data_IF_434386107001
#
_entry.id   IF_434386107001
#
_cell.length_a   1.000
_cell.length_b   1.000
_cell.length_c   1.000
_cell.angle_alpha   90.00
_cell.angle_beta   90.00
_cell.angle_gamma   90.00
#
_symmetry.space_group_name_H-M   'P 1'
#
loop_
_entity.id
_entity.type
_entity.pdbx_description
1 polymer ?
#
# COMPACT_ATOMS: atom_id res chain seq x y z
N UNK A 1 -16.96 -5.34 10.85
CA UNK A 1 -16.28 -6.59 11.39
C UNK A 1 -18.28 -7.48 11.54
N UNK A 2 -18.30 -8.56 11.81
CA UNK A 2 -19.78 -9.41 11.60
C UNK A 2 -19.24 -10.61 11.88
N UNK A 3 -20.36 -10.87 12.76
CA UNK A 3 -20.57 -12.32 13.56
C UNK A 3 -21.93 -12.86 12.84
N UNK A 4 -22.05 -14.12 12.09
CA UNK A 4 -23.10 -14.55 11.62
C UNK A 4 -23.51 -15.99 11.55
N UNK A 5 -24.44 -16.46 11.72
CA UNK A 5 -24.78 -17.71 12.17
C UNK A 5 -25.70 -18.76 11.14
N UNK A 6 -25.47 -17.93 9.93
CA UNK A 6 -26.21 -18.40 8.54
C UNK A 6 -27.41 -18.47 8.49
N UNK A 7 -28.09 -17.11 9.22
CA UNK A 7 -29.42 -17.34 9.41
C UNK A 7 -29.36 -15.97 9.72
N UNK A 8 -28.77 -15.13 10.63
CA UNK A 8 -29.16 -13.68 11.26
C UNK A 8 -27.24 -13.18 11.95
N UNK A 9 -27.12 -12.03 12.23
CA UNK A 9 -25.91 -11.12 12.26
C UNK A 9 -26.00 -11.31 13.88
N UNK A 10 -25.41 -11.99 14.56
CA UNK A 10 -24.87 -12.41 16.05
C UNK A 10 -24.33 -10.76 16.13
N UNK A 11 -23.29 -10.29 15.77
CA UNK A 11 -23.02 -8.99 15.52
C UNK A 11 -22.39 -8.51 14.50
N UNK A 12 -23.18 -6.94 14.50
CA UNK A 12 -22.62 -6.23 13.24
C UNK A 12 -21.63 -4.86 14.06
N UNK A 13 -20.81 -4.27 13.27
CA UNK A 13 -19.93 -3.36 14.25
C UNK A 13 -18.94 -2.62 12.75
N UNK A 14 -19.41 -1.34 12.72
CA UNK A 14 -18.95 -0.24 11.39
C UNK A 14 -18.29 0.56 12.07
N UNK A 15 -16.99 1.13 11.85
CA UNK A 15 -16.42 2.12 12.29
C UNK A 15 -17.27 3.47 11.90
N UNK A 16 -16.72 4.69 12.65
CA UNK A 16 -17.16 5.56 12.23
C UNK A 16 -16.10 6.43 11.00
N UNK A 17 -14.88 6.03 11.65
CA UNK A 17 -14.02 6.52 10.39
C UNK A 17 -13.84 5.65 9.32
N UNK A 18 -13.09 6.16 8.15
CA UNK A 18 -12.97 5.68 7.01
C UNK A 18 -11.12 5.37 6.66
N UNK A 19 -10.71 4.03 6.55
CA UNK A 19 -9.54 3.86 6.18
C UNK A 19 -9.27 4.05 5.03
N UNK A 20 -8.59 5.10 4.15
CA UNK A 20 -8.70 5.42 2.98
C UNK A 20 -7.26 5.41 2.32
N UNK A 21 -6.50 4.90 3.04
CA UNK A 21 -4.79 4.97 2.30
C UNK A 21 -4.47 3.87 2.21
N UNK A 22 -4.61 4.12 1.03
CA UNK A 22 -3.54 2.71 0.45
C UNK A 22 -2.00 2.50 0.19
N UNK A 23 -1.48 3.63 0.56
CA UNK A 23 -0.52 3.03 1.00
C UNK A 23 0.28 2.78 2.33
N UNK A 24 -0.82 2.41 3.42
CA UNK A 24 -0.64 2.31 4.37
C UNK A 24 -0.98 0.63 4.93
N UNK A 25 -0.07 0.36 6.22
CA UNK A 25 -0.59 -1.03 6.59
C UNK A 25 -1.49 -1.15 8.15
N UNK A 26 -2.36 -1.23 8.16
CA UNK A 26 -3.43 -1.14 9.49
C UNK A 26 -3.36 -2.00 10.11
N UNK A 27 -2.75 -2.28 11.19
CA UNK A 27 -3.04 -3.05 12.29
C UNK A 27 -4.23 -2.54 13.16
N UNK A 28 -5.35 -4.28 13.04
CA UNK A 28 -6.47 -4.47 13.10
C UNK A 28 -6.76 -5.58 14.57
N UNK A 29 -7.08 -4.98 15.01
CA UNK A 29 -7.55 -6.09 16.44
C UNK A 29 -9.26 -6.26 16.96
N UNK A 30 -9.66 -7.01 16.77
CA UNK A 30 -11.23 -7.43 17.21
C UNK A 30 -11.56 -8.44 18.39
N UNK A 31 -11.56 -7.66 20.06
CA UNK A 31 -11.37 -8.09 20.99
C UNK A 31 -12.97 -8.61 21.33
N UNK A 32 -13.42 -9.80 21.67
CA UNK A 32 -14.85 -10.63 21.42
C UNK A 32 -14.28 -11.12 23.08
N UNK A 33 -15.70 -10.81 23.87
CA UNK A 33 -15.92 -11.21 25.54
C UNK A 33 -17.64 -11.16 25.78
N UNK A 34 -18.26 -11.95 24.64
CA UNK A 34 -19.49 -12.26 25.41
C UNK A 34 -19.97 -12.28 26.70
N UNK A 35 -19.26 -12.74 27.59
CA UNK A 35 -19.36 -13.12 28.91
C UNK A 35 -19.92 -11.48 29.37
N UNK A 36 -19.41 -10.48 29.17
CA UNK A 36 -19.41 -9.09 29.72
C UNK A 36 -20.85 -8.75 29.94
N UNK A 37 -21.22 -8.15 31.19
CA UNK A 37 -22.63 -7.74 31.74
C UNK A 37 -23.16 -6.46 30.60
N UNK A 38 -22.25 -5.30 30.27
CA UNK A 38 -22.53 -4.31 29.21
C UNK A 38 -21.98 -4.94 28.30
N UNK A 39 -23.50 -4.63 27.24
CA UNK A 39 -22.97 -5.01 25.87
C UNK A 39 -21.73 -4.23 24.66
N UNK A 40 -21.39 -2.89 24.84
CA UNK A 40 -20.70 -2.30 23.94
C UNK A 40 -19.17 -2.89 24.58
N UNK A 41 -19.00 -3.39 25.82
CA UNK A 41 -17.84 -4.21 25.89
C UNK A 41 -17.99 -5.95 25.76
N UNK A 42 -18.59 -5.89 25.13
CA UNK A 42 -18.58 -7.77 24.35
C UNK A 42 -17.78 -7.84 23.23
N UNK A 43 -17.54 -6.62 22.27
CA UNK A 43 -17.01 -6.46 21.12
C UNK A 43 -16.35 -4.98 21.07
N UNK A 44 -14.81 -4.98 20.99
CA UNK A 44 -13.60 -3.82 20.40
C UNK A 44 -13.76 -3.83 19.50
N UNK A 45 -13.38 -2.76 18.86
CA UNK A 45 -12.29 -3.07 17.54
C UNK A 45 -11.51 -1.51 17.62
N UNK A 46 -9.95 -2.23 17.20
CA UNK A 46 -9.26 -0.84 17.57
C UNK A 46 -8.59 -1.41 16.02
N UNK A 47 -8.01 0.07 16.00
CA UNK A 47 -6.85 0.20 14.54
C UNK A 47 -5.89 0.89 15.01
N UNK A 48 -4.65 0.36 14.96
CA UNK A 48 -3.23 0.95 15.04
C UNK A 48 -3.27 1.27 16.32
N UNK A 49 -3.81 0.32 17.04
CA UNK A 49 -3.71 0.07 18.73
C UNK A 49 -5.17 1.02 19.27
N UNK A 50 -6.15 1.80 18.64
CA UNK A 50 -6.98 3.18 19.20
C UNK A 50 -8.14 2.33 18.88
N UNK A 51 -9.05 2.09 20.11
CA UNK A 51 -10.44 2.07 19.96
C UNK A 51 -11.43 3.19 18.86
N UNK A 52 -11.76 2.02 18.18
CA UNK A 52 -12.63 2.66 17.22
C UNK A 52 -14.33 3.17 17.92
N UNK A 53 -14.54 4.31 17.55
CA UNK A 53 -16.17 4.30 17.78
C UNK A 53 -17.07 3.63 16.61
N UNK A 54 -17.85 3.31 16.79
CA UNK A 54 -18.59 2.18 16.12
C UNK A 54 -19.83 3.70 15.79
N UNK A 55 -20.42 3.32 14.22
CA UNK A 55 -21.61 3.80 13.98
C UNK A 55 -23.06 3.29 14.43
N UNK A 56 -23.79 4.19 15.43
CA UNK A 56 -25.51 3.75 16.09
C UNK A 56 -26.10 3.48 15.05
N UNK A 57 -27.34 2.94 15.47
CA UNK A 57 -28.56 3.04 14.68
C UNK A 57 -29.10 1.31 14.35
N UNK A 58 -29.83 1.22 13.45
CA UNK A 58 -30.49 -0.43 13.17
C UNK A 58 -29.12 -1.43 12.38
N UNK A 59 -27.99 -0.94 11.82
CA UNK A 59 -27.00 -1.49 11.87
C UNK A 59 -25.72 -2.57 12.98
N UNK A 60 -26.47 -1.62 14.06
CA UNK A 60 -25.01 -2.01 15.13
C UNK A 60 -26.17 -2.71 16.13
N UNK A 61 -25.31 -4.43 15.92
CA UNK A 61 -25.75 -5.32 16.42
C UNK A 61 -24.64 -5.83 17.43
N UNK A 62 -24.91 -6.00 18.98
CA UNK A 62 -24.22 -5.96 19.75
C UNK A 62 -24.54 -8.07 20.13
N UNK A 63 -23.69 -8.49 20.64
CA UNK A 63 -23.96 -10.18 20.53
C UNK A 63 -24.79 -10.00 22.02
N UNK A 64 -25.11 -11.04 22.23
CA UNK A 64 -26.08 -11.33 23.76
C UNK A 64 -25.41 -11.86 24.45
N UNK A 65 -25.43 -11.87 25.68
CA UNK A 65 -24.35 -11.90 27.04
C UNK A 65 -24.42 -13.60 26.94
N UNK A 66 -23.27 -14.01 27.07
CA UNK A 66 -22.99 -15.46 26.72
C UNK A 66 -23.35 -16.25 25.41
N UNK A 67 -23.55 -15.08 24.59
CA UNK A 67 -23.62 -15.92 22.97
C UNK A 67 -22.02 -16.39 22.38
N UNK A 68 -22.73 -17.76 21.79
CA UNK A 68 -21.96 -18.36 21.55
C UNK A 68 -21.23 -17.71 20.19
N UNK A 69 -20.49 -17.84 20.11
CA UNK A 69 -19.94 -16.92 17.98
C UNK A 69 -19.66 -17.52 17.74
N UNK A 70 -19.63 -19.30 17.23
CA UNK A 70 -19.13 -19.96 16.61
C UNK A 70 -17.88 -19.61 15.91
N UNK A 71 -17.10 -19.05 16.38
CA UNK A 71 -15.43 -18.81 15.89
C UNK A 71 -14.76 -20.15 16.49
N UNK A 72 -14.25 -20.57 14.99
CA UNK A 72 -13.82 -21.83 15.11
C UNK A 72 -14.24 -23.25 15.74
N UNK A 73 -15.51 -22.69 15.56
CA UNK A 73 -16.10 -24.24 15.56
C UNK A 73 -16.20 -25.24 14.09
N UNK A 74 -15.80 -26.77 14.01
CA UNK A 74 -15.77 -27.38 13.49
C UNK A 74 -16.98 -27.31 12.73
N UNK A 75 -18.05 -27.18 13.51
CA UNK A 75 -19.53 -27.22 12.36
C UNK A 75 -19.18 -26.13 11.31
N UNK A 76 -19.13 -25.15 11.61
CA UNK A 76 -18.84 -23.87 10.64
C UNK A 76 -17.60 -23.52 9.97
N UNK A 77 -17.78 -23.08 8.54
CA UNK A 77 -16.56 -22.65 7.64
C UNK A 77 -16.28 -21.38 8.33
N UNK A 78 -14.96 -20.72 8.74
CA UNK A 78 -14.16 -19.83 8.94
C UNK A 78 -13.50 -19.51 7.64
N UNK A 79 -13.53 -18.32 7.32
CA UNK A 79 -12.72 -17.45 6.23
C UNK A 79 -12.09 -16.94 6.40
N UNK A 80 -10.72 -16.39 5.78
CA UNK A 80 -10.46 -14.96 6.10
C UNK A 80 -10.06 -14.66 4.55
N UNK A 81 -10.47 -13.58 4.72
CA UNK A 81 -10.03 -12.66 3.30
C UNK A 81 -11.51 -12.50 2.52
N UNK A 82 -12.52 -13.49 3.07
CA UNK A 82 -13.93 -13.25 1.87
C UNK A 82 -14.82 -13.88 2.63
N UNK A 83 -15.93 -14.12 2.42
CA UNK A 83 -17.14 -14.41 3.04
C UNK A 83 -17.44 -15.47 2.07
N UNK A 84 -18.55 -16.69 2.66
CA UNK A 84 -19.20 -17.99 1.76
C UNK A 84 -19.75 -17.61 0.66
N UNK A 85 -19.13 -18.43 -0.44
CA UNK A 85 -19.11 -17.98 -2.15
C UNK A 85 -18.78 -17.16 -2.77
N UNK A 86 -17.53 -16.47 -1.87
CA UNK A 86 -16.36 -15.92 -2.72
C UNK A 86 -16.91 -14.27 -3.31
N UNK A 87 -18.37 -13.39 -2.80
CA UNK A 87 -18.56 -12.84 -2.20
C UNK A 87 -17.71 -11.94 -1.39
N UNK A 88 -17.50 -10.43 -1.26
CA UNK A 88 -16.94 -9.70 -0.52
C UNK A 88 -15.50 -9.75 -0.37
N UNK A 89 -14.74 -10.44 -1.04
CA UNK A 89 -13.78 -11.02 -1.29
C UNK A 89 -12.54 -9.90 -0.62
N UNK A 90 -11.62 -9.66 -0.28
CA UNK A 90 -10.18 -8.78 0.29
C UNK A 90 -9.24 -8.32 -0.84
N UNK A 91 -9.52 -7.28 -0.93
CA UNK A 91 -8.55 -7.17 -2.49
C UNK A 91 -7.26 -6.20 -1.28
N UNK A 92 -6.30 -6.97 -1.13
CA UNK A 92 -4.98 -6.46 -0.67
C UNK A 92 -3.94 -7.40 -0.02
N UNK A 93 -2.96 -6.46 0.81
CA UNK A 93 -1.87 -7.22 1.49
C UNK A 93 -2.57 -7.83 2.61
N UNK A 94 -1.94 -9.38 3.37
CA UNK A 94 -2.19 -9.24 5.01
C UNK A 94 -1.39 -10.03 5.38
N UNK A 95 -0.96 -9.81 6.70
CA UNK A 95 0.66 -9.94 7.38
C UNK A 95 -0.08 -10.49 8.81
N UNK A 96 0.64 -11.60 9.37
CA UNK A 96 0.40 -11.59 11.22
C UNK A 96 -0.89 -11.65 11.54
N UNK A 97 -1.60 -13.04 10.94
CA UNK A 97 -2.88 -13.04 11.39
C UNK A 97 -2.70 -14.02 12.62
N UNK A 98 -3.35 -13.72 14.12
CA UNK A 98 -3.18 -14.24 15.10
C UNK A 98 -4.70 -14.41 15.70
N UNK A 99 -4.88 -15.09 15.67
CA UNK A 99 -6.32 -15.95 16.31
C UNK A 99 -5.99 -16.08 18.15
N UNK A 100 -6.32 -15.55 19.34
CA UNK A 100 -6.03 -16.18 20.50
C UNK A 100 -7.39 -16.63 21.30
N UNK A 101 -7.80 -17.88 21.38
CA UNK A 101 -9.10 -18.45 22.00
C UNK A 101 -8.85 -18.58 23.29
N UNK A 102 -9.98 -17.99 24.20
CA UNK A 102 -10.06 -17.97 25.69
C UNK A 102 -9.91 -16.94 25.62
N UNK A 103 -9.10 -15.12 25.61
CA UNK A 103 -8.79 -14.42 26.07
C UNK A 103 -9.51 -13.24 24.89
N UNK A 104 -9.72 -11.99 25.77
CA UNK A 104 -10.19 -10.55 25.30
C UNK A 104 -8.75 -10.00 25.68
N UNK A 105 -7.42 -10.07 24.93
CA UNK A 105 -6.55 -9.38 24.87
C UNK A 105 -6.65 -7.17 24.56
N UNK A 106 -5.69 -6.83 24.80
CA UNK A 106 -5.81 -5.34 24.59
C UNK A 106 -4.47 -5.40 23.43
N UNK A 107 -5.16 -4.49 22.00
CA UNK A 107 -4.04 -4.17 20.90
C UNK A 107 -2.33 -4.18 21.78
N UNK A 108 -1.89 -3.44 22.98
CA UNK A 108 -0.62 -3.49 23.28
C UNK A 108 -0.22 -4.71 23.39
N UNK A 109 -0.45 -6.16 23.46
CA UNK A 109 0.48 -7.30 22.95
C UNK A 109 0.46 -7.54 21.73
N UNK A 110 0.00 -6.76 21.14
CA UNK A 110 0.35 -7.45 19.28
C UNK A 110 0.86 -5.63 18.72
N UNK A 111 0.98 -5.08 19.57
CA UNK A 111 1.74 -3.78 18.55
C UNK A 111 2.25 -2.62 19.60
N UNK A 112 2.90 -1.76 19.41
CA UNK A 112 3.17 -0.10 20.15
C UNK A 112 3.26 0.45 18.95
N UNK A 113 3.22 1.64 19.79
CA UNK A 113 3.89 2.77 19.53
C UNK A 113 5.15 3.20 19.38
N UNK A 114 5.48 3.59 18.20
CA UNK A 114 7.49 4.07 17.98
C UNK A 114 7.36 5.36 18.96
N UNK A 115 8.56 5.02 19.95
CA UNK A 115 8.83 6.39 20.44
C UNK A 115 9.17 7.80 20.18
N UNK A 116 10.00 7.62 18.93
CA UNK A 116 10.62 8.78 17.70
C UNK A 116 9.27 8.96 17.09
N UNK A 117 8.48 8.42 16.21
CA UNK A 117 7.72 8.84 15.67
C UNK A 117 6.27 8.83 16.10
N UNK A 118 6.15 8.24 16.55
CA UNK A 118 4.85 7.89 17.11
C UNK A 118 3.59 7.24 16.22
N UNK A 119 3.96 6.21 15.49
CA UNK A 119 3.44 5.63 14.60
C UNK A 119 3.16 4.39 14.99
N UNK A 120 2.09 3.48 14.86
CA UNK A 120 1.45 2.19 15.47
C UNK A 120 2.94 1.28 14.47
N UNK A 121 3.22 0.02 15.48
CA UNK A 121 4.11 -0.65 14.73
C UNK A 121 3.60 -2.20 15.58
N UNK A 122 3.79 -2.91 14.62
CA UNK A 122 3.45 -4.65 15.33
C UNK A 122 4.64 -4.92 16.02
N UNK A 123 4.30 -6.22 16.91
CA UNK A 123 5.55 -6.80 18.16
C UNK A 123 4.60 -7.77 17.55
N UNK A 124 5.82 -8.87 17.97
CA UNK A 124 5.33 -10.24 17.72
C UNK A 124 4.72 -11.00 18.99
N UNK A 125 3.54 -11.70 19.01
CA UNK A 125 3.18 -11.90 20.29
C UNK A 125 3.31 -12.80 20.77
N UNK A 126 3.79 -13.28 21.87
CA UNK A 126 4.56 -14.19 22.70
C UNK A 126 3.75 -14.77 23.66
N UNK A 127 2.50 -14.90 23.85
CA UNK A 127 1.38 -15.08 24.99
C UNK A 127 0.85 -16.20 24.21
N UNK A 128 0.05 -17.19 25.38
CA UNK A 128 -0.43 -18.56 24.67
C UNK A 128 -1.35 -17.92 23.57
N UNK A 129 -1.95 -19.30 22.44
CA UNK A 129 -2.99 -18.75 21.39
C UNK A 129 -4.13 -19.95 22.13
N UNK A 130 -4.14 -20.63 23.05
CA UNK A 130 -5.36 -21.28 23.45
C UNK A 130 -5.45 -22.45 23.11
N UNK A 131 -6.88 -23.65 22.94
CA UNK A 131 -6.94 -24.65 22.39
C UNK A 131 -7.16 -24.55 20.89
N UNK A 132 -7.90 -23.88 20.21
CA UNK A 132 -8.20 -23.33 19.27
C UNK A 132 -7.29 -22.52 18.78
N UNK A 133 -6.67 -21.59 18.98
CA UNK A 133 -5.52 -20.34 18.34
C UNK A 133 -4.78 -20.60 17.29
N UNK A 134 -4.44 -19.76 16.80
CA UNK A 134 -3.43 -20.16 15.55
C UNK A 134 -2.95 -18.77 15.48
N UNK A 135 -2.03 -18.95 14.22
CA UNK A 135 -1.16 -18.24 13.88
C UNK A 135 -0.68 -18.41 12.13
N UNK A 136 -0.61 -17.25 11.50
CA UNK A 136 -0.38 -17.74 10.02
C UNK A 136 0.63 -16.65 9.83
N UNK A 137 1.77 -16.97 9.57
CA UNK A 137 3.40 -16.06 9.26
C UNK A 137 3.15 -15.93 7.59
N UNK A 138 2.14 -16.71 6.39
CA UNK A 138 2.12 -16.35 5.64
C UNK A 138 3.60 -16.76 4.46
N UNK A 139 4.83 -17.23 5.19
CA UNK A 139 5.88 -17.71 5.13
C UNK A 139 6.24 -19.09 4.25
N UNK A 140 5.43 -19.53 4.02
CA UNK A 140 5.97 -20.92 3.26
C UNK A 140 5.03 -20.59 2.16
N UNK A 141 5.59 -20.10 1.05
CA UNK A 141 4.88 -19.78 -0.63
C UNK A 141 3.95 -21.78 -1.17
N UNK A 142 4.54 -22.52 -0.76
CA UNK A 142 3.97 -23.78 -0.77
C UNK A 142 2.81 -23.72 0.04
N UNK A 143 2.16 -23.53 0.94
CA UNK A 143 1.22 -23.85 1.74
C UNK A 143 1.06 -21.95 2.85
N UNK A 144 0.90 -21.06 1.75
CA UNK A 144 -0.08 -20.00 2.60
C UNK A 144 -0.68 -20.55 3.86
N UNK A 145 -1.80 -21.04 3.92
CA UNK A 145 -2.82 -21.46 5.02
C UNK A 145 -1.62 -21.94 6.12
N UNK A 146 -0.24 -22.17 6.52
CA UNK A 146 -0.07 -23.10 7.45
C UNK A 146 -0.02 -22.16 8.87
N UNK A 147 -0.57 -23.30 9.64
CA UNK A 147 -0.53 -22.43 11.23
C UNK A 147 0.63 -22.58 11.61
N UNK A 148 1.58 -21.78 11.76
CA UNK A 148 2.72 -21.83 12.76
C UNK A 148 2.44 -21.99 14.43
N UNK A 149 1.15 -21.91 14.80
CA UNK A 149 0.78 -21.97 16.28
C UNK A 149 -0.46 -22.44 16.67
N UNK A 150 -1.18 -23.41 17.36
CA UNK A 150 -2.33 -24.05 17.50
C UNK A 150 -2.41 -25.39 17.14
N UNK A 151 -3.42 -25.98 17.61
CA UNK A 151 -3.83 -27.14 17.29
C UNK A 151 -4.36 -27.85 16.01
N UNK A 152 -5.07 -26.66 15.34
CA UNK A 152 -5.79 -26.64 14.30
C UNK A 152 -4.94 -27.57 13.19
N UNK A 153 -5.76 -27.69 11.97
CA UNK A 153 -4.91 -28.17 10.43
C UNK A 153 -4.64 -26.91 9.49
N UNK A 154 -3.67 -26.57 8.76
CA UNK A 154 -3.91 -25.66 8.21
C UNK A 154 -5.61 -25.27 7.36
N UNK A 155 -4.99 -23.97 6.64
CA UNK A 155 -6.40 -23.44 6.22
C UNK A 155 -6.14 -23.66 5.03
N UNK A 156 -7.09 -24.01 3.97
CA UNK A 156 -7.00 -24.22 3.10
C UNK A 156 -7.37 -22.89 2.05
N UNK A 157 -6.23 -22.99 1.28
CA UNK A 157 -6.50 -21.85 0.16
C UNK A 157 -7.45 -21.87 -0.83
N UNK A 158 -8.07 -20.95 -1.13
CA UNK A 158 -9.33 -21.69 -2.09
C UNK A 158 -9.02 -21.02 -3.68
N UNK A 159 -8.20 -19.71 -3.62
CA UNK A 159 -7.62 -19.39 -4.49
C UNK A 159 -6.01 -18.72 -5.00
N UNK A 160 -5.52 -18.57 -3.61
CA UNK A 160 -4.30 -18.36 -3.40
C UNK A 160 -3.07 -19.36 -3.99
N UNK A 161 -2.40 -18.76 -4.64
CA UNK A 161 -1.19 -19.62 -4.98
C UNK A 161 0.40 -19.40 -4.92
N UNK A 162 1.30 -19.41 -4.85
CA UNK A 162 2.37 -19.48 -4.57
C UNK A 162 3.14 -17.56 -4.53
N UNK A 163 2.29 -17.48 -5.81
CA UNK A 163 2.70 -16.50 -6.35
C UNK A 163 2.10 -14.89 -5.98
N UNK A 164 1.08 -15.47 -4.90
CA UNK A 164 0.54 -14.35 -4.35
C UNK A 164 1.77 -13.84 -3.06
N UNK A 165 2.61 -14.68 -2.60
CA UNK A 165 3.24 -14.10 -1.63
C UNK A 165 4.33 -13.14 -1.91
N UNK A 166 4.18 -12.09 -0.83
CA UNK A 166 5.05 -10.92 -1.59
C UNK A 166 5.53 -10.68 -0.15
N UNK A 167 7.54 -9.65 -0.38
CA UNK A 167 7.96 -9.26 0.80
C UNK A 167 7.43 -7.81 1.12
N UNK A 168 6.07 -7.01 1.16
CA UNK A 168 5.43 -6.07 1.76
C UNK A 168 5.25 -6.90 2.75
N UNK A 169 5.54 -5.75 3.64
CA UNK A 169 5.46 -5.96 5.34
C UNK A 169 5.09 -4.71 6.31
N UNK A 170 4.34 -4.67 6.88
CA UNK A 170 4.08 -3.61 8.15
C UNK A 170 5.40 -2.69 8.66
N UNK A 171 6.47 -3.84 8.35
CA UNK A 171 7.56 -3.18 8.75
C UNK A 171 8.80 -3.18 7.71
N UNK A 172 8.57 -3.15 6.41
CA UNK A 172 8.73 -2.49 5.22
C UNK A 172 7.82 -3.04 4.37
N UNK A 173 6.96 -1.40 4.39
CA UNK A 173 6.20 -0.94 3.26
C UNK A 173 6.74 -0.32 1.96
N UNK A 174 6.52 -1.39 0.67
CA UNK A 174 6.69 -1.39 -0.50
C UNK A 174 5.76 -0.08 -0.96
N UNK A 175 6.32 0.67 -2.25
CA UNK A 175 5.60 1.36 -3.28
C UNK A 175 4.41 0.68 -3.72
N UNK A 176 3.17 0.78 -4.00
CA UNK A 176 2.07 0.36 -4.97
C UNK A 176 1.56 1.57 -5.74
N UNK A 177 0.75 1.34 -6.50
CA UNK A 177 -0.45 2.12 -7.06
C UNK A 177 -1.19 3.03 -6.39
N UNK A 178 -1.19 4.07 -6.49
CA UNK A 178 -2.23 5.05 -5.49
C UNK A 178 -4.16 5.05 -6.48
N UNK A 179 -5.32 4.81 -5.66
CA UNK A 179 -6.38 4.66 -6.66
C UNK A 179 -7.15 5.57 -5.89
N UNK A 180 -6.29 7.00 -5.21
CA UNK A 180 -6.73 8.03 -5.08
C UNK A 180 -6.40 9.43 -5.75
N UNK A 181 -4.86 8.60 -6.58
CA UNK A 181 -4.10 9.65 -7.20
C UNK A 181 -4.14 9.33 -8.88
N UNK A 182 -5.66 9.36 -9.72
CA UNK A 182 -6.00 9.00 -11.07
C UNK A 182 -6.53 10.12 -11.50
N UNK A 183 -6.33 10.12 -13.06
CA UNK A 183 -7.79 10.30 -13.87
C UNK A 183 -8.80 10.30 -13.49
N UNK A 184 -9.73 11.48 -13.11
CA UNK A 184 -10.83 11.40 -12.90
C UNK A 184 -12.25 10.86 -14.05
N UNK A 185 -11.90 11.44 -15.31
CA UNK A 185 -12.79 11.56 -16.02
C UNK A 185 -13.11 10.11 -16.83
N UNK A 186 -14.23 10.24 -16.40
CA UNK A 186 -15.21 9.16 -17.02
C UNK A 186 -14.84 7.27 -17.42
N UNK A 187 -13.59 7.17 -17.09
CA UNK A 187 -12.18 6.00 -17.53
C UNK A 187 -12.54 4.75 -16.26
N UNK A 188 -13.03 3.87 -16.46
CA UNK A 188 -12.51 3.26 -15.00
C UNK A 188 -11.23 2.44 -15.64
N UNK A 189 -10.70 2.76 -13.91
CA UNK A 189 -8.63 2.42 -13.71
C UNK A 189 -9.10 1.78 -12.34
N UNK A 190 -8.53 0.58 -12.61
CA UNK A 190 -8.61 -0.31 -11.69
C UNK A 190 -7.17 -0.62 -11.02
N UNK A 191 -7.07 -0.32 -9.45
CA UNK A 191 -5.85 -1.10 -9.04
C UNK A 191 -5.92 -2.58 -8.85
N UNK A 192 -4.95 -3.53 -8.89
CA UNK A 192 -5.40 -4.56 -8.66
C UNK A 192 -4.46 -5.19 -7.86
N UNK A 193 -4.56 -6.73 -7.59
CA UNK A 193 -3.51 -7.79 -7.50
C UNK A 193 -2.01 -6.56 -6.27
N UNK A 194 -3.12 -6.16 -5.39
CA UNK A 194 -2.54 -5.25 -3.95
C UNK A 194 -1.77 -3.79 -4.49
N UNK A 195 -2.73 -3.56 -5.49
CA UNK A 195 -2.67 -2.48 -6.33
C UNK A 195 -0.90 -1.94 -7.20
N UNK A 196 -0.33 -3.42 -7.60
CA UNK A 196 0.58 -3.75 -8.03
C UNK A 196 0.35 -3.63 -9.81
N UNK A 197 -1.06 -4.59 -10.23
CA UNK A 197 -2.01 -4.63 -10.97
C UNK A 197 -2.74 -3.04 -11.74
N UNK A 198 -2.40 -2.80 -12.88
CA UNK A 198 -3.19 -1.99 -13.32
C UNK A 198 -3.86 -1.83 -14.18
N UNK A 199 -5.48 -2.12 -14.63
CA UNK A 199 -6.37 -2.14 -15.70
C UNK A 199 -6.97 -0.94 -16.29
N UNK A 200 -7.16 -0.49 -17.45
CA UNK A 200 -7.74 0.50 -18.22
C UNK A 200 -8.33 -0.20 -18.98
N UNK A 201 -9.50 -0.21 -18.66
CA UNK A 201 -11.11 -0.88 -19.22
C UNK A 201 -11.50 0.01 -20.45
N UNK A 202 -11.11 0.99 -20.64
CA UNK A 202 -11.70 1.70 -21.82
C UNK A 202 -10.97 2.34 -22.91
N UNK A 203 -11.32 2.29 -24.13
CA UNK A 203 -10.99 2.58 -25.67
C UNK A 203 -11.14 4.24 -25.37
N UNK A 204 -11.62 4.93 -24.73
CA UNK A 204 -12.54 6.25 -24.71
C UNK A 204 -11.19 7.13 -23.97
N UNK A 205 -10.18 7.15 -24.38
CA UNK A 205 -8.97 8.29 -23.51
C UNK A 205 -8.17 7.81 -22.94
N UNK A 206 -7.31 9.02 -22.25
CA UNK A 206 -6.02 8.89 -22.38
C UNK A 206 -6.05 9.12 -20.24
N UNK A 207 -5.40 7.80 -19.51
CA UNK A 207 -5.46 7.87 -18.04
C UNK A 207 -4.18 7.96 -17.58
N UNK A 208 -4.10 8.22 -16.44
CA UNK A 208 -3.05 7.80 -15.35
C UNK A 208 -2.98 7.63 -13.72
N UNK A 209 -2.29 7.03 -13.32
CA UNK A 209 -2.22 6.77 -11.88
C UNK A 209 -1.10 6.73 -11.45
N UNK A 210 -0.94 7.89 -10.41
CA UNK A 210 0.40 7.90 -9.56
C UNK A 210 0.46 7.03 -8.31
N UNK A 211 1.71 6.49 -8.08
CA UNK A 211 1.86 5.44 -7.14
C UNK A 211 1.81 6.30 -5.17
N UNK A 212 1.75 5.70 -4.23
CA UNK A 212 2.14 5.57 -3.05
C UNK A 212 3.35 6.55 -2.38
N UNK A 213 4.49 6.31 -2.82
CA UNK A 213 5.51 7.08 -2.30
C UNK A 213 6.26 7.94 -3.06
N UNK A 214 6.43 9.29 -3.12
CA UNK A 214 7.12 10.54 -3.23
C UNK A 214 7.97 10.92 -3.48
N UNK A 215 9.25 10.10 -3.32
CA UNK A 215 10.80 10.86 -3.38
C UNK A 215 11.23 11.77 -3.59
N UNK A 216 12.26 13.35 -2.39
CA UNK A 216 12.88 13.89 -3.14
C UNK A 216 14.32 14.34 -3.09
N UNK A 217 14.56 13.25 -2.88
CA UNK A 217 16.69 12.80 -3.00
C UNK A 217 16.65 11.40 -3.51
N UNK A 218 17.66 10.93 -3.71
CA UNK A 218 18.54 9.65 -3.83
C UNK A 218 18.00 8.97 -5.19
N UNK A 219 18.48 7.94 -5.31
CA UNK A 219 18.34 6.90 -6.41
C UNK A 219 17.57 5.94 -6.38
N UNK A 220 16.40 5.61 -7.18
CA UNK A 220 15.16 4.79 -7.31
C UNK A 220 15.34 4.45 -8.55
N UNK A 221 14.93 2.91 -8.48
CA UNK A 221 14.66 1.92 -9.09
C UNK A 221 13.15 1.21 -8.74
N UNK A 222 12.27 1.23 -10.08
CA UNK A 222 11.54 -0.28 -10.34
C UNK A 222 11.20 -0.78 -11.94
N UNK A 223 10.33 -1.78 -11.68
CA UNK A 223 10.08 -2.49 -13.19
C UNK A 223 8.71 -2.09 -13.62
N UNK A 224 8.51 -2.16 -15.11
CA UNK A 224 6.92 -2.65 -15.79
C UNK A 224 6.96 -3.47 -16.56
N UNK A 225 6.08 -3.91 -16.34
CA UNK A 225 5.62 -5.65 -17.46
C UNK A 225 4.39 -5.20 -18.07
N UNK A 226 4.01 -4.64 -19.44
CA UNK A 226 2.64 -4.46 -20.22
C UNK A 226 2.28 -6.32 -20.72
N UNK A 227 0.95 -6.14 -19.97
CA UNK A 227 0.58 -7.80 -20.03
C UNK A 227 -0.66 -7.88 -21.56
N UNK A 228 -0.89 -6.58 -22.37
CA UNK A 228 -1.37 -6.53 -23.12
C UNK A 228 -1.32 -5.73 -24.18
N UNK A 229 -1.48 -6.18 -25.54
CA UNK A 229 -0.74 -5.93 -27.02
C UNK A 229 -0.84 -4.51 -27.62
N UNK A 230 -1.98 -3.99 -27.36
CA UNK A 230 -2.25 -3.38 -28.88
C UNK A 230 -2.66 -1.77 -28.27
N UNK A 231 -2.10 -1.64 -26.95
CA UNK A 231 -2.17 0.00 -26.19
C UNK A 231 -1.06 0.68 -26.51
N UNK A 232 -1.08 1.54 -25.90
CA UNK A 232 -0.05 2.67 -25.64
C UNK A 232 0.04 2.72 -23.66
N UNK A 233 0.56 1.96 -23.19
CA UNK A 233 1.00 2.17 -22.28
C UNK A 233 2.18 3.17 -22.24
N UNK A 234 2.24 3.37 -20.70
CA UNK A 234 3.28 4.90 -20.03
C UNK A 234 3.65 4.49 -18.44
N UNK A 235 4.68 4.33 -18.71
CA UNK A 235 5.47 3.89 -17.20
C UNK A 235 6.64 4.88 -16.98
N UNK A 236 7.12 5.79 -16.27
CA UNK A 236 8.03 6.67 -15.72
C UNK A 236 7.76 7.28 -14.36
N UNK A 237 7.84 8.54 -13.93
CA UNK A 237 7.78 9.10 -12.99
C UNK A 237 7.35 10.60 -13.43
N UNK A 238 6.21 11.38 -12.45
CA UNK A 238 6.00 12.92 -12.51
C UNK A 238 6.68 13.72 -11.16
N UNK A 239 6.05 14.54 -11.37
CA UNK A 239 6.01 15.38 -9.80
C UNK A 239 4.83 15.12 -9.60
N UNK A 240 5.13 14.81 -7.78
CA UNK A 240 3.93 14.61 -7.26
C UNK A 240 2.84 15.62 -6.93
N UNK A 241 3.19 17.00 -7.79
CA UNK A 241 1.91 18.36 -7.66
C UNK A 241 1.32 18.07 -8.88
N UNK A 242 1.75 17.15 -9.53
CA UNK A 242 1.71 17.11 -11.37
C UNK A 242 0.09 16.92 -10.86
N UNK A 243 -1.15 17.71 -12.25
CA UNK A 243 -2.16 17.70 -12.10
C UNK A 243 -2.44 16.31 -12.76
N UNK A 244 -1.90 15.04 -12.38
CA UNK A 244 -2.64 14.05 -12.58
C UNK A 244 -4.60 13.28 -13.50
N UNK A 245 -5.15 14.46 -12.69
CA UNK A 245 -6.12 14.53 -12.66
C UNK A 245 -7.20 15.29 -13.82
N UNK A 246 -6.47 15.80 -14.77
CA UNK A 246 -7.16 16.46 -15.69
C UNK A 246 -6.47 16.46 -16.96
N UNK A 247 -5.09 15.94 -16.17
CA UNK A 247 -4.02 15.81 -17.48
C UNK A 247 -3.38 14.14 -18.13
N UNK A 248 -2.73 13.91 -19.08
CA UNK A 248 -2.34 12.79 -19.54
C UNK A 248 -1.04 12.47 -18.51
N UNK A 249 -0.03 11.87 -18.23
CA UNK A 249 0.65 11.37 -17.58
C UNK A 249 1.58 12.16 -18.79
N UNK A 250 2.07 11.64 -19.62
CA UNK A 250 3.09 12.80 -20.54
C UNK A 250 2.94 13.88 -21.09
N UNK A 251 1.56 14.64 -21.16
CA UNK A 251 1.24 16.03 -21.13
C UNK A 251 1.49 16.72 -19.91
N UNK A 252 1.52 16.09 -18.89
CA UNK A 252 1.60 16.83 -17.38
C UNK A 252 3.58 17.44 -17.85
N UNK A 253 3.70 18.67 -17.42
CA UNK A 253 4.59 19.32 -16.77
C UNK A 253 5.54 18.52 -15.84
N UNK A 254 6.90 17.90 -16.27
CA UNK A 254 7.71 17.22 -14.76
C UNK A 254 7.36 15.86 -15.12
N UNK A 255 6.76 15.16 -16.06
CA UNK A 255 6.61 13.99 -16.23
C UNK A 255 7.68 13.70 -16.94
N UNK A 256 8.20 12.11 -16.89
CA UNK A 256 8.96 11.52 -17.72
C UNK A 256 8.48 9.88 -18.24
N UNK A 257 8.20 9.66 -19.39
CA UNK A 257 7.19 8.29 -19.64
C UNK A 257 7.71 7.95 -20.91
N UNK A 258 7.70 6.40 -20.73
CA UNK A 258 8.34 5.66 -22.06
C UNK A 258 6.90 5.23 -22.20
N UNK A 259 6.91 4.86 -23.66
CA UNK A 259 5.75 4.74 -24.46
C UNK A 259 6.20 3.47 -25.06
N UNK A 260 5.77 2.14 -25.70
CA UNK A 260 5.85 1.43 -26.61
C UNK A 260 6.14 1.77 -28.17
N UNK A 261 6.06 3.01 -28.78
CA UNK A 261 6.72 3.41 -29.96
C UNK A 261 8.02 3.45 -29.95
N UNK A 262 8.49 3.70 -28.90
CA UNK A 262 10.20 4.16 -28.01
C UNK A 262 10.08 5.65 -28.15
N UNK A 263 9.19 6.04 -27.86
CA UNK A 263 9.16 7.42 -27.48
C UNK A 263 9.44 7.70 -25.86
N UNK A 264 10.34 8.28 -25.45
CA UNK A 264 10.53 8.67 -23.85
C UNK A 264 10.25 10.37 -23.67
N UNK A 265 8.97 10.47 -23.64
CA UNK A 265 7.81 11.65 -22.82
C UNK A 265 9.15 12.61 -21.70
N UNK A 266 9.42 13.95 -22.33
CA UNK A 266 9.81 14.30 -21.27
C UNK A 266 9.98 15.94 -21.26
N UNK A 267 9.25 16.96 -20.49
CA UNK A 267 8.78 18.04 -20.40
C UNK A 267 8.52 18.84 -22.03
N UNK A 268 7.28 17.96 -22.14
CA UNK A 268 6.41 18.81 -23.79
C UNK A 268 7.67 18.24 -25.05
N UNK A 269 8.64 17.43 -24.52
CA UNK A 269 9.51 17.11 -26.25
C UNK A 269 9.84 15.39 -25.71
N UNK A 270 10.01 14.53 -26.65
CA UNK A 270 10.15 13.75 -26.71
C UNK A 270 11.83 12.55 -27.64
N UNK A 271 12.16 12.37 -26.73
CA UNK A 271 13.50 11.08 -27.36
C UNK A 271 12.97 9.89 -27.95
N UNK A 272 13.15 9.70 -29.18
CA UNK A 272 13.47 8.56 -29.85
C UNK A 272 14.02 7.37 -29.52
N UNK A 273 13.56 6.25 -28.44
CA UNK A 273 14.75 4.80 -28.74
C UNK A 273 13.82 3.83 -28.76
N UNK A 274 14.15 2.63 -28.43
CA UNK A 274 13.50 1.34 -29.07
C UNK A 274 12.24 0.98 -28.66
N UNK A 275 11.47 0.60 -29.42
CA UNK A 275 10.24 0.13 -29.34
C UNK A 275 10.21 -1.11 -28.30
N UNK A 276 9.07 -1.30 -27.72
CA UNK A 276 8.70 -2.55 -26.47
C UNK A 276 7.30 -3.18 -26.83
N UNK A 277 7.20 -4.52 -26.53
CA UNK A 277 5.93 -5.31 -26.59
C UNK A 277 5.72 -5.70 -25.45
N UNK A 278 4.62 -6.58 -25.40
CA UNK A 278 3.90 -7.21 -24.59
C UNK A 278 4.68 -8.45 -23.74
N UNK A 279 5.44 -8.22 -22.27
CA UNK A 279 6.05 -9.48 -21.97
C UNK A 279 7.49 -8.75 -22.10
N UNK A 280 7.88 -7.90 -22.44
CA UNK A 280 9.05 -7.15 -22.50
C UNK A 280 9.23 -6.76 -21.10
N UNK A 281 10.09 -7.12 -20.05
CA UNK A 281 10.57 -6.31 -19.22
C UNK A 281 10.81 -4.42 -19.01
N UNK A 282 10.20 -3.57 -18.38
CA UNK A 282 11.05 -2.31 -18.75
C UNK A 282 10.92 -2.06 -17.01
N UNK A 283 12.07 -1.09 -16.92
CA UNK A 283 12.81 -0.64 -16.33
C UNK A 283 13.44 1.03 -16.14
N UNK A 284 13.47 1.91 -15.10
CA UNK A 284 13.84 3.10 -14.92
C UNK A 284 14.02 2.94 -13.57
N UNK A 285 15.20 3.99 -13.53
CA UNK A 285 16.13 4.28 -13.03
C UNK A 285 16.31 5.97 -12.63
N UNK A 286 15.96 6.44 -11.61
CA UNK A 286 15.93 7.71 -11.07
C UNK A 286 16.98 8.37 -10.22
N UNK A 287 17.73 9.12 -10.43
CA UNK A 287 18.71 9.98 -9.74
C UNK A 287 18.28 10.95 -9.34
N UNK A 288 18.02 11.59 -8.13
CA UNK A 288 17.42 12.88 -7.40
C UNK A 288 18.58 13.39 -7.13
N UNK A 289 19.44 13.20 -6.41
CA UNK A 289 20.42 13.47 -6.10
C UNK A 289 21.59 14.39 -7.73
N UNK A 290 21.14 13.99 -8.66
CA UNK A 290 21.91 14.28 -9.99
C UNK A 290 20.66 15.16 -11.08
N UNK A 291 19.41 15.18 -10.62
CA UNK A 291 18.43 15.13 -11.71
C UNK A 291 18.43 14.75 -12.63
N UNK A 292 18.78 13.19 -12.96
CA UNK A 292 18.75 12.18 -13.83
C UNK A 292 17.88 11.31 -13.96
N UNK A 293 17.76 10.60 -15.28
CA UNK A 293 16.82 9.76 -15.59
C UNK A 293 17.06 8.83 -16.34
N UNK A 294 16.82 7.08 -16.50
CA UNK A 294 17.04 6.55 -17.22
C UNK A 294 16.34 5.25 -17.67
N UNK A 295 15.88 4.65 -18.82
CA UNK A 295 15.24 3.72 -19.31
C UNK A 295 15.87 2.68 -19.77
N UNK A 296 15.37 1.30 -19.04
CA UNK A 296 15.55 0.38 -19.75
C UNK A 296 14.50 -0.92 -20.37
N UNK A 297 14.91 -1.35 -21.23
CA UNK A 297 14.30 -2.71 -21.57
C UNK A 297 14.93 -3.84 -22.11
N UNK A 298 14.43 -4.96 -21.04
CA UNK A 298 15.21 -5.78 -20.86
C UNK A 298 16.04 -5.94 -20.29
N UNK A 299 16.71 -5.00 -19.43
CA UNK A 299 18.29 -4.96 -18.84
C UNK A 299 19.10 -4.43 -19.93
N UNK A 300 18.32 -3.69 -20.63
CA UNK A 300 19.26 -2.85 -22.38
C UNK A 300 19.04 -1.48 -21.92
N UNK A 301 19.63 -0.71 -21.23
CA UNK A 301 19.57 0.32 -20.99
C UNK A 301 19.55 1.49 -22.63
N UNK A 302 18.48 1.97 -22.78
CA UNK A 302 18.01 2.96 -23.79
C UNK A 302 19.68 4.34 -23.26
N UNK A 303 19.34 5.11 -24.98
CA UNK A 303 20.77 6.02 -25.27
C UNK A 303 21.97 5.43 -24.75
N UNK A 304 22.24 4.40 -25.01
CA UNK A 304 23.32 3.68 -24.38
C UNK A 304 23.90 4.10 -22.88
N UNK A 305 22.73 4.20 -22.52
CA UNK A 305 23.32 4.58 -21.02
C UNK A 305 23.74 3.56 -20.20
N UNK A 306 24.42 4.13 -18.95
CA UNK A 306 24.36 3.02 -17.78
C UNK A 306 24.53 4.10 -16.53
N UNK A 307 23.28 3.87 -15.82
CA UNK A 307 22.46 4.55 -14.40
C UNK A 307 23.85 4.68 -13.20
N UNK A 308 24.81 3.51 -13.29
CA UNK A 308 25.72 3.38 -12.25
C UNK A 308 26.83 4.32 -12.36
N UNK A 309 27.73 4.43 -13.74
CA UNK A 309 28.23 5.55 -14.39
C UNK A 309 27.93 6.93 -14.19
N UNK A 310 26.46 7.08 -14.96
CA UNK A 310 25.78 8.15 -14.90
C UNK A 310 25.99 8.61 -16.26
N UNK A 311 26.42 7.50 -17.18
CA UNK A 311 26.67 8.20 -18.62
C UNK A 311 25.25 7.94 -19.25
N UNK A 312 25.12 8.99 -19.99
CA UNK A 312 24.10 9.48 -21.33
C UNK A 312 22.52 8.92 -21.08
N UNK A 313 22.47 9.42 -19.57
CA UNK A 313 20.98 9.46 -19.31
C UNK A 313 20.08 9.64 -20.11
N UNK A 314 18.64 9.31 -20.41
CA UNK A 314 18.01 10.26 -21.17
C UNK A 314 17.50 11.69 -21.00
N UNK A 315 17.20 12.13 -19.72
CA UNK A 315 16.65 13.25 -19.60
C UNK A 315 18.11 13.43 -18.46
N UNK A 316 18.29 15.09 -18.15
CA UNK A 316 18.71 15.55 -17.24
C UNK A 316 18.37 16.79 -16.56
N UNK A 317 18.56 17.49 -15.78
CA UNK A 317 17.94 18.65 -14.95
C UNK A 317 16.42 18.18 -14.69
N UNK A 318 16.25 17.20 -13.87
CA UNK A 318 14.88 17.29 -13.46
C UNK A 318 15.06 17.87 -12.44
N UNK A 319 13.87 18.66 -12.20
CA UNK A 319 13.77 19.90 -11.28
C UNK A 319 14.09 21.01 -11.55
N UNK A 320 14.64 21.25 -12.68
CA UNK A 320 15.63 22.84 -13.32
C UNK A 320 14.02 23.30 -13.67
N UNK A 321 12.37 22.93 -12.85
CA UNK A 321 11.61 24.25 -13.33
C UNK A 321 11.77 25.22 -13.12
N UNK A 322 10.96 26.25 -12.97
CA UNK A 322 10.34 27.39 -12.56
C UNK A 322 10.52 27.40 -11.23
N UNK A 323 10.23 26.47 -10.50
CA UNK A 323 9.62 26.18 -9.24
C UNK A 323 10.30 24.75 -8.74
N UNK A 324 10.65 24.34 -9.40
CA UNK A 324 11.48 22.50 -9.24
C UNK A 324 12.90 23.04 -9.20
N UNK A 325 13.88 22.71 -7.83
CA UNK A 325 15.34 22.48 -7.74
C UNK A 325 15.46 21.09 -7.57
N UNK A 326 16.41 20.62 -8.12
CA UNK A 326 17.82 19.51 -7.73
C UNK A 326 17.87 19.61 -6.57
N UNK A 327 17.35 18.49 -5.38
CA UNK A 327 17.69 18.62 -4.03
C UNK A 327 16.61 19.40 -3.52
N UNK A 328 15.82 19.93 -3.67
CA UNK A 328 14.92 20.96 -2.85
C UNK A 328 13.75 19.64 -2.59
N UNK A 329 13.81 19.55 -1.01
CA UNK A 329 13.27 18.66 -0.77
C UNK A 329 11.41 18.84 -1.02
N UNK A 330 11.21 19.91 -1.48
CA UNK A 330 9.62 20.19 -1.78
C UNK A 330 9.50 19.85 -3.46
N UNK A 331 10.29 19.33 -4.51
CA UNK A 331 10.25 18.95 -5.53
C UNK A 331 10.31 17.47 -5.50
N UNK A 332 9.11 16.71 -5.46
CA UNK A 332 9.03 14.88 -5.42
C UNK A 332 8.72 14.65 -6.63
N UNK A 333 8.99 13.36 -7.05
CA UNK A 333 8.76 12.35 -8.31
C UNK A 333 7.56 11.24 -7.58
N UNK A 334 6.99 11.15 -7.88
CA UNK A 334 6.41 10.05 -7.96
C UNK A 334 6.17 9.32 -9.06
N UNK A 335 6.27 7.52 -9.01
CA UNK A 335 5.94 6.49 -9.84
C UNK A 335 4.87 7.09 -10.61
N UNK A 336 4.90 6.81 -12.09
CA UNK A 336 3.54 7.24 -12.81
C UNK A 336 3.45 6.05 -14.02
N UNK A 337 2.34 5.28 -13.86
CA UNK A 337 1.86 4.87 -14.89
C UNK A 337 0.24 5.85 -16.09
N UNK A 338 0.28 4.98 -16.65
CA UNK A 338 -0.24 5.64 -17.88
C UNK A 338 -1.01 5.11 -19.20
N UNK A 339 -2.05 5.69 -19.99
CA UNK A 339 -2.60 5.18 -21.20
C UNK A 339 -2.74 6.38 -22.09
N UNK A 340 -1.76 6.26 -23.40
CA UNK A 340 -2.07 6.56 -24.57
C UNK A 340 -3.46 7.01 -24.97
N UNK A 341 -4.28 5.86 -24.84
CA UNK A 341 -5.79 5.84 -25.20
C UNK A 341 -6.45 4.92 -25.82
N UNK A 342 -5.65 3.42 -25.30
CA UNK A 342 -6.28 2.29 -25.75
C UNK A 342 -6.52 1.71 -24.00
N UNK A 343 -7.36 0.69 -24.51
CA UNK A 343 -7.77 -0.22 -23.29
C UNK A 343 -6.57 -1.22 -22.66
N UNK A 344 -5.63 -1.40 -22.01
CA UNK A 344 -4.38 -1.81 -21.90
C UNK A 344 -4.44 -2.63 -20.17
N UNK A 345 -3.37 -3.79 -19.57
CA UNK A 345 -3.38 -4.14 -18.69
C UNK A 345 -1.28 -4.18 -18.67
N UNK A 346 -1.26 -3.52 -16.86
CA UNK A 346 0.28 -3.84 -16.54
C UNK A 346 0.62 -3.64 -15.37
N UNK A 347 1.48 -4.48 -14.73
CA UNK A 347 2.03 -4.82 -13.32
C UNK A 347 3.40 -3.95 -13.13
N UNK A 348 3.45 -3.09 -12.08
CA UNK A 348 4.65 -2.88 -11.71
C UNK A 348 4.95 -3.79 -10.84
N UNK A 349 6.46 -3.83 -10.66
CA UNK A 349 7.35 -3.99 -9.44
C UNK A 349 8.01 -3.24 -8.72
N UNK A 350 8.18 -2.49 -7.47
CA UNK A 350 8.93 -1.49 -6.80
C UNK A 350 10.11 -2.17 -6.00
N UNK A 351 9.98 -3.72 -6.31
CA UNK A 351 11.10 -4.42 -5.71
C UNK A 351 9.99 -5.43 -4.54
N UNK A 352 9.23 -5.86 -4.90
CA UNK A 352 8.32 -6.54 -3.75
C UNK A 352 7.86 -8.19 -4.52
N UNK A 353 8.19 -7.61 -5.88
CA UNK A 353 7.64 -9.31 -6.31
C UNK A 353 8.21 -9.40 -7.91
N UNK A 354 9.32 -9.97 -8.15
CA UNK A 354 9.95 -9.85 -9.35
C UNK A 354 8.84 -11.20 -10.46
N UNK A 355 7.98 -11.81 -9.43
CA UNK A 355 6.86 -12.31 -10.82
C UNK A 355 5.99 -11.85 -11.41
N UNK A 356 5.76 -10.51 -11.19
CA UNK A 356 4.68 -9.47 -11.84
C UNK A 356 3.29 -9.95 -11.13
N UNK A 357 2.72 -10.68 -10.59
CA UNK A 357 1.58 -11.45 -10.22
C UNK A 357 1.67 -12.97 -10.80
N UNK A 358 2.64 -13.35 -11.07
CA UNK A 358 2.95 -14.99 -11.53
C UNK A 358 3.06 -14.53 -13.01
N UNK A 359 3.05 -13.23 -13.68
CA UNK A 359 3.31 -13.04 -15.03
C UNK A 359 4.99 -13.92 -15.79
N UNK A 360 5.41 -13.65 -14.63
CA UNK A 360 6.96 -14.12 -15.12
C UNK A 360 7.05 -15.58 -13.78
N UNK A 361 8.52 -16.06 -14.63
CA UNK A 361 8.68 -16.70 -13.20
C UNK A 361 9.75 -15.76 -12.48
N UNK A 362 9.60 -15.56 -11.35
CA UNK A 362 10.47 -14.70 -10.23
C UNK A 362 11.76 -14.92 -10.52
N UNK A 363 13.06 -14.02 -10.00
CA UNK A 363 14.49 -14.15 -10.48
C UNK A 363 15.18 -13.53 -8.83
N UNK A 364 14.29 -12.65 -8.34
CA UNK A 364 15.09 -12.55 -6.61
C UNK A 364 16.06 -11.49 -7.00
N UNK A 365 16.10 -10.62 -7.67
CA UNK A 365 17.37 -9.99 -7.91
C UNK A 365 17.12 -8.29 -7.06
N UNK A 366 18.36 -7.81 -6.50
CA UNK A 366 18.77 -6.95 -6.16
C UNK A 366 18.73 -6.32 -4.30
N UNK A 367 19.05 -7.79 -3.92
CA UNK A 367 19.97 -8.26 -2.79
C UNK A 367 18.75 -7.12 -1.33
N UNK A 368 19.30 -7.40 -0.18
CA UNK A 368 18.98 -6.92 0.49
C UNK A 368 17.68 -6.85 1.46
N UNK A 369 16.85 -8.06 0.79
CA UNK A 369 15.35 -8.32 0.69
C UNK A 369 14.66 -7.33 -0.26
N UNK A 370 15.00 -7.12 -1.14
CA UNK A 370 14.11 -6.68 -2.49
C UNK A 370 14.42 -7.84 -3.55
N UNK A 371 12.99 -7.62 -4.46
CA UNK A 371 12.65 -8.99 -5.05
C UNK A 371 12.49 -8.32 -6.49
N UNK A 372 13.58 -7.60 -7.13
CA UNK A 372 13.41 -7.28 -8.65
C UNK A 372 13.55 -8.13 -9.86
N UNK A 373 12.98 -8.57 -11.12
CA UNK A 373 13.40 -9.04 -11.93
C UNK A 373 14.73 -9.16 -12.81
N UNK A 374 15.21 -7.93 -12.90
CA UNK A 374 16.76 -7.49 -13.38
C UNK A 374 17.11 -6.77 -12.00
N UNK A 375 19.02 -7.02 -12.00
CA UNK A 375 19.70 -6.18 -10.72
C UNK A 375 19.82 -4.72 -11.35
N UNK A 376 19.18 -4.06 -9.99
CA UNK A 376 18.88 -2.72 -10.40
C UNK A 376 20.23 -2.44 -10.70
N UNK A 377 20.72 -0.84 -11.21
CA UNK A 377 22.23 -0.62 -10.78
C UNK A 377 22.70 -0.39 -9.78
N UNK A 378 24.31 -0.11 -9.65
CA UNK A 378 24.31 -0.08 -8.19
C UNK A 378 24.39 1.55 -7.78
N UNK A 379 23.96 1.23 -6.18
CA UNK A 379 23.36 2.72 -5.62
C UNK A 379 22.02 2.75 -5.73
N UNK A 380 21.05 2.44 -6.55
CA UNK A 380 19.71 2.36 -6.63
C UNK A 380 18.95 1.34 -5.89
N UNK A 381 18.09 1.86 -5.79
CA UNK A 381 16.91 1.03 -4.24
C UNK A 381 15.94 0.96 -4.62
N UNK A 382 15.05 0.23 -3.74
CA UNK A 382 13.77 -0.17 -4.19
C UNK A 382 12.48 1.03 -3.46
N UNK A 383 11.89 1.55 -4.21
CA UNK A 383 11.04 2.29 -3.11
C UNK A 383 9.91 1.84 -1.82
N UNK A 384 11.20 1.42 -0.98
CA UNK A 384 10.56 0.92 0.10
C UNK A 384 11.17 2.08 1.70
N UNK A 385 9.60 1.77 2.74
CA UNK A 385 9.92 2.54 4.00
C UNK A 385 11.58 2.62 4.18
N UNK A 386 12.30 0.89 3.88
CA UNK A 386 13.39 0.82 4.78
C UNK A 386 14.25 1.78 3.99
N UNK A 387 14.27 1.89 2.75
CA UNK A 387 15.16 3.06 1.97
C UNK A 387 14.85 3.77 1.81
N UNK A 388 13.87 4.71 2.40
CA UNK A 388 13.31 6.22 2.00
C UNK A 388 14.02 6.98 3.39
N UNK A 389 14.82 8.04 3.27
CA UNK A 389 15.47 8.79 4.13
C UNK A 389 14.43 8.65 5.66
N UNK A 390 15.25 9.04 6.67
CA UNK A 390 14.37 9.35 8.26
C UNK A 390 13.54 10.47 7.65
N UNK A 391 12.57 10.68 8.50
CA UNK A 391 12.11 12.37 7.77
C UNK A 391 12.88 13.18 8.88
N UNK A 392 13.21 14.76 7.95
CA UNK A 392 14.02 15.57 8.72
C UNK A 392 12.48 16.07 9.71
N UNK A 393 11.60 16.04 9.76
CA UNK A 393 10.33 16.87 10.55
C UNK A 393 10.12 15.36 11.61
N UNK A 394 9.71 15.29 12.73
CA UNK A 394 9.10 14.37 13.47
C UNK A 394 7.30 15.04 13.33
N UNK A 395 6.62 14.38 12.92
CA UNK A 395 4.90 15.01 12.84
C UNK A 395 4.37 15.59 14.15
N UNK A 396 5.26 14.60 14.90
CA UNK A 396 4.25 14.66 15.97
C UNK A 396 4.81 15.94 16.97
N UNK A 397 6.06 16.55 16.76
CA UNK A 397 6.46 17.82 17.33
C UNK A 397 6.26 19.16 16.53
N UNK A 398 5.28 19.06 15.24
CA UNK A 398 5.09 20.09 14.60
C UNK A 398 3.19 19.68 13.97
N UNK A 399 2.80 19.16 14.31
CA UNK A 399 1.11 18.77 13.87
C UNK A 399 0.63 17.23 14.96
N UNK A 400 -0.97 17.97 15.24
CA UNK A 400 -1.48 17.56 16.13
C UNK A 400 -2.99 17.53 16.32
N UNK A 401 -3.22 16.09 16.40
CA UNK A 401 -5.07 16.48 16.74
C UNK A 401 -5.25 16.23 17.71
N UNK A 402 -6.27 16.44 18.96
CA UNK A 402 -6.93 16.60 20.24
C UNK A 402 -8.71 16.67 19.93
N UNK A 403 -8.70 15.51 20.72
CA UNK A 403 -10.58 15.72 20.82
C UNK A 403 -10.82 16.42 22.44
N UNK A 404 -11.48 16.96 22.41
CA UNK A 404 -11.82 17.70 23.82
C UNK A 404 -13.17 17.75 24.20
N UNK A 405 -13.97 17.97 25.49
CA UNK A 405 -15.27 17.95 25.54
C UNK A 405 -15.44 19.75 26.11
N UNK A 406 -16.04 20.03 25.80
CA UNK A 406 -16.46 21.76 25.89
C UNK A 406 -16.71 21.74 27.37
N UNK A 407 -16.56 22.84 28.44
CA UNK A 407 -17.23 22.81 29.50
C UNK A 407 -17.74 24.24 29.81
N UNK A 408 -18.47 25.15 28.34
CA UNK A 408 -19.09 25.85 28.18
C UNK A 408 -18.98 26.79 29.26
N UNK A 409 -16.97 27.40 29.18
CA UNK A 409 -16.55 28.34 29.47
C UNK A 409 -15.88 28.93 30.40
N UNK A 410 -16.29 27.84 31.62
CA UNK A 410 -15.73 28.65 33.08
C UNK A 410 -15.61 27.01 33.65
N UNK A 411 -14.48 27.13 34.52
CA UNK A 411 -13.09 27.49 34.18
C UNK A 411 -12.41 27.22 32.78
N UNK A 412 -11.64 27.97 32.39
CA UNK A 412 -10.94 27.79 31.05
C UNK A 412 -10.79 26.59 31.12
N UNK A 413 -11.11 26.05 29.68
CA UNK A 413 -10.49 24.76 28.90
C UNK A 413 -9.36 24.31 28.93
N UNK A 414 -8.26 23.52 29.63
CA UNK A 414 -6.59 22.96 29.42
C UNK A 414 -6.61 22.32 28.38
N UNK A 415 -6.78 21.90 27.25
CA UNK A 415 -6.12 21.14 26.29
C UNK A 415 -4.60 20.57 26.14
N UNK A 416 -4.65 19.15 26.58
CA UNK A 416 -3.23 18.66 26.97
C UNK A 416 -2.92 17.77 25.36
N UNK A 417 -1.88 16.78 25.39
CA UNK A 417 -1.65 15.73 24.15
C UNK A 417 -1.12 16.65 23.49
N UNK A 418 -0.63 17.39 23.27
CA UNK A 418 0.50 17.90 22.08
C UNK A 418 1.75 18.16 22.59
N UNK A 419 2.43 17.83 21.67
CA UNK A 419 4.39 17.34 22.07
C UNK A 419 4.75 18.82 22.40
N UNK A 420 4.32 19.90 21.57
CA UNK A 420 4.67 21.17 20.91
C UNK A 420 3.72 22.35 21.42
N UNK A 421 4.17 23.31 21.36
CA UNK A 421 3.50 24.96 21.65
C UNK A 421 2.77 25.45 20.03
N UNK A 422 1.41 25.16 20.14
CA UNK A 422 0.82 25.60 18.71
C UNK A 422 1.02 26.71 18.09
N UNK A 423 1.38 27.23 17.09
CA UNK A 423 1.54 28.62 16.62
C UNK A 423 -0.31 28.75 15.78
N UNK A 424 -0.82 27.82 14.96
CA UNK A 424 -2.09 27.89 14.91
C UNK A 424 -2.72 26.86 15.51
N UNK A 425 -4.39 27.31 15.80
CA UNK A 425 -5.16 26.34 16.22
C UNK A 425 -6.81 26.35 15.37
N UNK A 426 -7.29 25.30 15.05
CA UNK A 426 -8.36 25.38 14.43
C UNK A 426 -9.17 24.83 15.32
N UNK A 427 -10.29 25.07 15.58
CA UNK A 427 -11.23 24.35 16.89
C UNK A 427 -12.54 24.36 15.60
N UNK A 428 -12.97 22.94 15.85
CA UNK A 428 -14.27 22.81 14.89
C UNK A 428 -15.30 22.02 15.87
#
# INVERSE_FOLDING_TARGET
FHIYDGSNFLASYKTVGNFRDFGAWYHIVVAVDTTQSTNTNRVKLYVNGTLQSVLGGGDLIHPDQNQDTHFNDATYKNWLGSEPGGDGAYSGYMAEVNYIDGAQLAPTVFGESDPTYNHWKPIKYTGTYGTNGFYLDFKDASNLGNSQKGLLTDFTEEVLVATDQMIDTPTNNFCTLNPNDRHINNHTVHALEGNLRIDFNSDEGQSSMGSTMAPSSGKWYYEFLGTTADASPMFGFSLANANLKDERAFNVQGSYQYNPNGRIYGNETYDQETTWNNGDVMAVALDLDNGEIHFAKNNTWQNSGDPATRANPVFTGLGSRSSATVGDPTTRYVPTVGSGGSAWDGVVNYGQDSSFGGNKTGQNKGGGGDDFYYEPPNGYHSLSTKNLPPPVVIPDENFGIVSYTGNGGSPENVISGLKFKPGLVNIR
#
